data_IF_881630065935
#
_entry.id   IF_881630065935
#
_cell.length_a   1.000
_cell.length_b   1.000
_cell.length_c   1.000
_cell.angle_alpha   90.00
_cell.angle_beta   90.00
_cell.angle_gamma   90.00
#
_symmetry.space_group_name_H-M   'P 1'
#
loop_
_entity.id
_entity.type
_entity.pdbx_description
1 polymer ?
#
# COMPACT_ATOMS: atom_id res chain seq x y z
N UNK A 1 10.30 -26.79 -0.11
CA UNK A 1 10.41 -24.79 0.38
C UNK A 1 11.50 -24.20 -0.54
N UNK A 2 11.27 -23.20 -1.13
CA UNK A 2 12.48 -22.68 -2.16
C UNK A 2 13.13 -21.74 -0.79
N UNK A 3 14.21 -22.45 -1.30
CA UNK A 3 15.64 -22.38 0.00
C UNK A 3 15.48 -20.69 0.52
N UNK A 4 15.48 -20.90 1.37
CA UNK A 4 16.28 -19.63 2.53
C UNK A 4 15.54 -18.28 2.46
N UNK A 5 14.19 -18.64 1.92
CA UNK A 5 13.17 -17.16 2.17
C UNK A 5 12.47 -16.78 3.57
N UNK A 6 12.45 -16.15 4.32
CA UNK A 6 11.41 -15.63 5.33
C UNK A 6 10.62 -14.79 5.10
N UNK A 7 9.65 -15.26 5.02
CA UNK A 7 8.23 -14.18 4.68
C UNK A 7 7.87 -13.45 6.22
N UNK A 8 7.49 -12.37 6.50
CA UNK A 8 7.11 -11.45 7.59
C UNK A 8 5.64 -10.57 6.98
N UNK A 9 4.45 -10.95 7.51
CA UNK A 9 3.29 -10.44 7.25
C UNK A 9 3.10 -9.24 8.46
N UNK A 10 3.12 -8.30 8.16
CA UNK A 10 3.11 -7.24 9.13
C UNK A 10 3.54 -6.72 10.24
N UNK A 11 4.64 -7.37 10.76
CA UNK A 11 5.60 -7.38 11.89
C UNK A 11 5.26 -5.88 12.68
N UNK A 12 5.91 -4.96 12.12
CA UNK A 12 5.77 -3.69 12.48
C UNK A 12 4.31 -3.35 12.98
N UNK A 13 3.58 -3.10 11.88
CA UNK A 13 2.48 -2.51 11.87
C UNK A 13 1.63 -3.32 13.08
N UNK A 14 1.36 -4.44 13.54
CA UNK A 14 0.87 -5.49 14.37
C UNK A 14 1.42 -5.38 16.03
N UNK A 15 2.92 -4.77 15.79
CA UNK A 15 3.54 -4.62 17.03
C UNK A 15 3.54 -3.50 17.63
N UNK A 16 3.42 -1.86 16.43
CA UNK A 16 2.93 -0.98 17.19
C UNK A 16 1.65 -0.83 17.71
N UNK A 17 0.53 -1.56 16.55
CA UNK A 17 -0.71 -1.93 17.17
C UNK A 17 -0.63 -2.45 18.61
N UNK A 18 -0.16 -3.37 18.67
CA UNK A 18 0.08 -4.34 20.08
C UNK A 18 0.86 -3.64 21.28
N UNK A 19 1.72 -2.59 21.20
CA UNK A 19 2.07 -1.81 21.82
C UNK A 19 1.02 -0.73 22.35
N UNK A 20 -0.01 -0.56 21.55
CA UNK A 20 -0.94 1.38 21.53
C UNK A 20 -0.67 2.32 20.96
N UNK A 21 0.24 1.69 19.68
CA UNK A 21 0.78 3.15 19.04
C UNK A 21 -0.08 3.22 17.63
N UNK A 22 0.06 4.97 16.91
CA UNK A 22 -0.71 4.32 16.19
C UNK A 22 0.48 3.73 14.57
N UNK A 23 0.16 3.18 13.72
CA UNK A 23 1.43 2.14 12.94
C UNK A 23 1.47 2.95 12.15
N UNK A 24 0.21 4.44 11.33
CA UNK A 24 1.01 5.15 10.82
C UNK A 24 1.05 6.51 10.63
N UNK A 25 1.53 6.57 12.66
CA UNK A 25 2.15 8.33 13.09
C UNK A 25 3.46 7.89 12.70
N UNK A 26 4.36 9.34 12.23
CA UNK A 26 5.34 9.14 11.90
C UNK A 26 6.05 9.30 13.44
N UNK A 27 5.41 9.82 14.46
CA UNK A 27 5.66 9.77 16.00
C UNK A 27 6.67 8.46 16.51
N UNK A 28 5.53 7.37 15.55
CA UNK A 28 5.69 5.64 16.12
C UNK A 28 7.60 5.11 15.62
N UNK A 29 7.56 5.86 14.80
CA UNK A 29 8.83 5.84 14.41
C UNK A 29 10.17 6.38 15.39
N UNK A 30 10.04 7.19 16.22
CA UNK A 30 10.67 7.54 17.01
C UNK A 30 10.67 6.54 17.86
N UNK A 31 9.75 5.89 18.47
CA UNK A 31 9.43 4.87 19.55
C UNK A 31 10.68 3.82 19.92
N UNK A 32 11.03 3.51 20.92
CA UNK A 32 11.33 2.25 21.57
C UNK A 32 11.34 1.01 20.90
N UNK A 33 9.82 1.12 20.92
CA UNK A 33 9.27 -0.23 20.13
C UNK A 33 9.21 -0.68 18.75
N UNK A 34 9.48 0.71 17.69
CA UNK A 34 9.68 0.68 16.19
C UNK A 34 11.20 0.14 16.20
N UNK A 35 12.26 0.22 16.77
CA UNK A 35 13.47 0.03 17.06
C UNK A 35 13.32 -1.41 17.24
N UNK A 36 12.67 -1.91 18.51
CA UNK A 36 13.35 -2.92 18.71
C UNK A 36 12.34 -4.41 17.52
N UNK A 37 11.34 -4.16 17.33
CA UNK A 37 10.88 -4.13 16.36
C UNK A 37 11.65 -4.48 15.05
N UNK A 38 11.96 -3.89 14.58
CA UNK A 38 13.02 -3.23 13.14
C UNK A 38 14.47 -4.47 13.79
N UNK A 39 14.65 -3.90 14.72
CA UNK A 39 16.03 -5.31 15.46
C UNK A 39 15.35 -6.42 15.30
N UNK A 40 14.59 -7.16 15.79
CA UNK A 40 14.33 -8.61 15.52
C UNK A 40 13.77 -8.61 14.25
N UNK A 41 13.24 -8.12 13.39
CA UNK A 41 13.12 -8.05 12.27
C UNK A 41 14.67 -8.60 11.15
N UNK A 42 15.90 -7.42 11.60
CA UNK A 42 16.85 -7.48 10.78
C UNK A 42 18.07 -8.57 11.74
N UNK A 43 17.37 -9.25 12.88
CA UNK A 43 18.22 -10.30 13.58
C UNK A 43 17.81 -11.38 12.51
N UNK A 44 16.99 -11.91 12.12
CA UNK A 44 16.61 -12.82 11.03
C UNK A 44 17.16 -13.29 9.52
N UNK A 45 17.90 -14.40 10.11
CA UNK A 45 18.64 -15.13 9.14
C UNK A 45 18.43 -15.35 7.58
N UNK A 46 19.11 -14.78 6.68
CA UNK A 46 18.76 -15.79 5.11
C UNK A 46 17.94 -14.00 4.37
N UNK A 47 17.20 -14.73 3.23
CA UNK A 47 16.67 -13.62 2.03
C UNK A 47 15.07 -13.50 3.34
N UNK A 48 14.77 -12.41 3.29
CA UNK A 48 13.61 -11.97 4.23
C UNK A 48 12.84 -11.16 3.10
N UNK A 49 11.64 -11.24 3.30
CA UNK A 49 10.59 -10.54 2.27
C UNK A 49 9.44 -10.20 3.76
N UNK A 50 9.46 -8.99 4.19
CA UNK A 50 8.41 -7.80 5.16
C UNK A 50 7.47 -7.11 4.04
N UNK A 51 5.88 -7.63 4.69
CA UNK A 51 5.01 -6.98 3.77
C UNK A 51 4.64 -6.27 4.67
N UNK A 52 4.28 -4.73 4.66
CA UNK A 52 3.69 -3.71 5.47
C UNK A 52 2.75 -3.15 4.81
N UNK A 53 1.45 -2.49 5.24
CA UNK A 53 0.12 -2.12 4.89
C UNK A 53 0.63 -0.71 5.49
N UNK A 54 1.34 0.25 5.77
CA UNK A 54 2.24 1.41 6.37
C UNK A 54 2.91 2.26 5.52
N UNK A 55 2.76 2.71 4.24
CA UNK A 55 3.31 3.35 3.12
C UNK A 55 4.02 4.74 3.76
N UNK A 56 3.56 5.34 4.83
CA UNK A 56 3.98 6.52 4.96
C UNK A 56 5.23 5.99 6.19
N UNK A 57 5.54 4.71 6.51
CA UNK A 57 6.59 4.30 7.35
C UNK A 57 7.77 3.79 6.14
N UNK A 58 7.03 3.56 5.00
CA UNK A 58 8.09 2.42 4.20
C UNK A 58 9.71 3.15 4.41
N UNK A 59 9.73 4.39 3.93
CA UNK A 59 10.97 4.93 3.86
C UNK A 59 11.88 4.81 5.46
N UNK A 60 11.24 4.82 6.24
CA UNK A 60 11.95 4.46 7.90
C UNK A 60 12.47 3.40 8.06
N UNK A 61 11.03 2.34 7.71
CA UNK A 61 11.57 0.63 7.61
C UNK A 61 12.83 0.54 6.54
N UNK A 62 12.80 1.03 5.06
CA UNK A 62 13.20 0.81 4.35
C UNK A 62 14.92 1.10 4.64
N UNK A 63 15.37 2.14 5.45
CA UNK A 63 16.74 2.72 5.97
C UNK A 63 17.26 1.47 6.88
N UNK A 64 16.15 1.40 7.79
CA UNK A 64 16.46 0.42 9.05
C UNK A 64 16.72 -0.96 8.87
N UNK A 65 16.32 -1.27 7.67
CA UNK A 65 16.72 -2.81 7.32
C UNK A 65 17.90 -2.82 6.24
N UNK A 66 18.19 -1.40 5.34
CA UNK A 66 18.59 -1.92 4.40
C UNK A 66 18.07 -2.15 3.43
N UNK A 67 16.97 -2.20 3.14
CA UNK A 67 15.65 -3.09 2.31
C UNK A 67 15.48 -2.37 1.28
N UNK A 68 15.36 -2.96 0.03
CA UNK A 68 14.59 -2.76 -1.33
C UNK A 68 13.05 -2.48 -1.09
N UNK A 69 12.68 -1.32 -1.81
CA UNK A 69 10.89 -0.92 -1.21
C UNK A 69 9.87 -1.35 -2.25
N UNK A 70 9.10 -2.04 -2.24
CA UNK A 70 8.44 -1.78 -3.25
C UNK A 70 6.85 -1.55 -2.53
N UNK A 71 6.57 -0.50 -3.69
CA UNK A 71 5.20 0.25 -3.38
C UNK A 71 4.25 -0.63 -4.04
N UNK A 72 3.23 -1.51 -3.61
CA UNK A 72 2.04 -1.78 -4.61
C UNK A 72 1.07 -0.93 -4.07
N UNK A 73 0.90 -0.07 -5.43
CA UNK A 73 -0.36 0.83 -5.51
C UNK A 73 -1.82 0.15 -6.37
N UNK A 74 -3.16 0.38 -5.90
CA UNK A 74 -3.94 0.03 -6.52
C UNK A 74 -5.01 0.86 -6.79
N UNK A 75 -5.82 1.23 -7.54
CA UNK A 75 -7.27 2.18 -8.24
C UNK A 75 -7.64 2.59 -6.79
N UNK A 76 -7.80 4.13 -6.88
CA UNK A 76 -8.58 4.52 -5.65
C UNK A 76 -9.84 4.12 -4.96
N UNK A 77 -10.93 3.81 -6.14
CA UNK A 77 -11.93 3.42 -6.36
C UNK A 77 -12.26 1.74 -5.58
N UNK A 78 -11.37 1.17 -6.20
CA UNK A 78 -11.02 -0.42 -5.69
C UNK A 78 -10.77 -0.55 -4.42
N UNK A 79 -9.90 0.22 -4.00
CA UNK A 79 -9.97 0.30 -2.44
C UNK A 79 -10.90 0.60 -1.63
N UNK A 80 -11.04 2.21 -2.06
CA UNK A 80 -12.63 2.20 -0.89
C UNK A 80 -13.57 1.47 -1.07
N UNK A 81 -14.16 1.28 -2.55
CA UNK A 81 -15.01 -0.31 -2.81
C UNK A 81 -14.59 -1.39 -1.28
N UNK A 82 -13.27 -1.70 -1.66
CA UNK A 82 -12.43 -3.00 -1.00
C UNK A 82 -12.68 -2.73 0.88
N UNK A 83 -12.80 -1.41 1.18
CA UNK A 83 -12.88 -0.92 2.59
C UNK A 83 -14.61 -0.89 3.03
N UNK A 84 -15.56 -0.31 1.82
CA UNK A 84 -17.07 -0.81 1.96
C UNK A 84 -17.17 -1.99 2.54
N UNK A 85 -16.49 -3.07 1.74
CA UNK A 85 -16.44 -4.11 1.77
C UNK A 85 -16.77 -4.95 2.62
N UNK A 86 -15.36 -4.75 3.45
CA UNK A 86 -15.05 -5.19 4.93
C UNK A 86 -15.51 -4.64 6.11
N UNK A 87 -16.42 -3.39 5.31
CA UNK A 87 -17.36 -2.39 7.24
C UNK A 87 -16.31 -1.48 7.44
N UNK A 88 -15.34 -0.86 6.83
CA UNK A 88 -14.02 -0.20 7.25
C UNK A 88 -14.05 1.41 6.28
N UNK A 89 -15.62 1.57 7.03
CA UNK A 89 -15.92 2.89 6.74
C UNK A 89 -15.31 3.98 7.49
N UNK A 90 -14.50 4.44 7.69
CA UNK A 90 -14.01 5.35 9.15
C UNK A 90 -14.40 6.70 8.67
N UNK A 91 -14.70 7.82 9.38
CA UNK A 91 -14.82 8.85 9.00
C UNK A 91 -12.81 10.10 9.27
N UNK A 92 -13.28 11.06 10.01
CA UNK A 92 -11.97 11.21 9.78
C UNK A 92 -11.69 11.45 10.83
N UNK A 93 -11.41 10.23 11.69
CA UNK A 93 -11.32 10.20 12.77
C UNK A 93 -9.16 9.64 13.11
N UNK A 94 -9.05 9.90 11.77
CA UNK A 94 -7.16 9.83 11.42
C UNK A 94 -6.81 10.81 11.44
N UNK A 95 -5.69 10.90 12.70
CA UNK A 95 -4.84 12.48 13.60
C UNK A 95 -3.75 12.90 11.67
N UNK A 96 -4.56 13.49 10.91
CA UNK A 96 -4.02 14.04 9.86
C UNK A 96 -3.03 14.40 10.19
N UNK A 97 -2.67 15.38 11.51
CA UNK A 97 -1.53 16.34 12.09
C UNK A 97 -0.21 14.59 12.14
N UNK A 98 -0.55 13.97 12.23
CA UNK A 98 0.52 12.92 12.93
C UNK A 98 1.04 11.88 11.92
N UNK A 99 -0.08 11.70 10.90
CA UNK A 99 0.40 10.90 9.94
C UNK A 99 1.04 11.24 8.45
N UNK A 100 1.06 12.89 8.74
CA UNK A 100 1.76 13.90 7.33
C UNK A 100 2.37 15.04 7.94
N UNK A 101 3.14 14.55 8.92
CA UNK A 101 3.73 16.02 9.37
C UNK A 101 4.71 16.70 8.61
N UNK A 102 4.74 18.25 8.63
CA UNK A 102 5.12 18.83 7.08
C UNK A 102 5.10 18.75 5.96
N UNK A 103 3.86 17.64 5.21
CA UNK A 103 3.13 17.27 4.35
C UNK A 103 2.38 18.47 3.88
N UNK A 104 2.76 18.87 2.32
CA UNK A 104 1.80 20.00 2.06
C UNK A 104 0.06 19.51 1.95
N UNK A 105 0.11 18.05 2.24
CA UNK A 105 -1.34 17.38 1.77
C UNK A 105 -1.61 17.59 3.23
N UNK A 106 -1.21 17.75 4.33
CA UNK A 106 -1.71 18.14 5.80
C UNK A 106 -2.95 18.98 5.76
N UNK A 107 -2.77 19.54 5.17
CA UNK A 107 -3.71 21.67 4.82
C UNK A 107 -4.58 21.65 4.30
N UNK A 108 -4.87 20.14 3.21
CA UNK A 108 -5.52 19.80 1.91
C UNK A 108 -6.82 18.81 2.75
N UNK A 109 -5.74 18.00 3.44
CA UNK A 109 -6.81 17.23 4.09
C UNK A 109 -7.98 17.99 5.64
N UNK A 110 -6.93 18.52 6.37
CA UNK A 110 -7.74 19.05 7.43
C UNK A 110 -8.84 19.96 6.55
N UNK A 111 -8.91 20.62 5.44
CA UNK A 111 -9.87 21.48 4.90
C UNK A 111 -10.29 20.66 4.24
N UNK A 112 -10.64 19.46 3.54
CA UNK A 112 -11.74 18.63 3.27
C UNK A 112 -12.44 18.13 4.62
N UNK A 113 -11.51 17.69 5.95
CA UNK A 113 -12.39 17.35 6.90
C UNK A 113 -13.05 18.30 7.34
N UNK A 114 -13.12 19.73 7.62
CA UNK A 114 -13.84 20.47 8.34
C UNK A 114 -14.89 20.83 6.95
N UNK A 115 -15.10 20.09 6.26
CA UNK A 115 -16.28 20.40 4.93
C UNK A 115 -17.34 19.37 5.36
N UNK A 116 -16.66 18.27 5.93
CA UNK A 116 -17.51 17.41 6.25
C UNK A 116 -17.98 16.30 5.07
N UNK A 117 -16.95 15.21 4.34
CA UNK A 117 -16.98 15.44 2.74
C UNK A 117 -17.27 13.95 3.26
N UNK A 118 -17.88 13.37 1.94
CA UNK A 118 -18.49 12.16 1.76
C UNK A 118 -17.17 11.15 2.58
N UNK A 119 -17.69 9.47 2.35
CA UNK A 119 -16.39 8.96 2.74
C UNK A 119 -15.78 8.85 1.60
N UNK A 120 -15.78 8.97 0.46
CA UNK A 120 -15.37 8.70 -1.12
C UNK A 120 -14.35 10.10 -1.45
N UNK A 121 -14.79 11.08 -1.19
CA UNK A 121 -14.30 12.01 -1.10
C UNK A 121 -13.08 12.11 -0.18
N UNK A 122 -13.62 11.67 1.22
CA UNK A 122 -12.28 11.44 2.00
C UNK A 122 -11.19 10.98 1.81
N UNK A 123 -11.74 9.38 1.28
CA UNK A 123 -10.85 8.81 1.10
C UNK A 123 -9.90 8.28 -0.13
N UNK A 124 -10.49 8.91 -1.30
CA UNK A 124 -9.38 9.47 -2.66
C UNK A 124 -8.34 10.57 -2.04
N UNK A 125 -8.90 11.82 -1.52
CA UNK A 125 -7.79 12.82 -1.09
C UNK A 125 -6.66 11.79 0.22
N UNK A 126 -7.45 11.20 1.09
CA UNK A 126 -6.45 10.55 2.42
C UNK A 126 -5.30 9.52 1.19
N UNK A 127 -5.44 8.24 -0.12
CA UNK A 127 -5.12 8.00 -0.34
C UNK A 127 -4.10 8.64 -1.69
N UNK A 128 -4.48 10.06 -1.86
CA UNK A 128 -3.52 10.50 -2.89
C UNK A 128 -2.62 11.15 -2.09
N UNK A 129 -2.89 11.53 -0.60
CA UNK A 129 -1.71 12.32 -0.08
C UNK A 129 -0.87 11.00 0.61
N UNK A 130 -1.35 9.73 0.86
CA UNK A 130 -0.50 8.72 1.40
C UNK A 130 0.53 8.12 -0.19
N UNK A 131 0.01 8.48 -1.05
CA UNK A 131 0.94 7.66 -2.59
C UNK A 131 1.91 8.78 -2.71
N UNK A 132 1.34 10.19 -2.64
CA UNK A 132 2.74 11.57 -2.33
C UNK A 132 3.63 11.36 -1.49
N UNK A 133 3.44 11.30 -0.28
CA UNK A 133 4.01 11.59 1.00
C UNK A 133 5.22 10.33 0.70
N UNK A 134 4.40 8.86 0.67
CA UNK A 134 5.57 7.70 0.29
C UNK A 134 6.41 7.72 -0.48
N UNK A 135 5.93 8.36 -1.78
CA UNK A 135 6.55 8.82 -3.25
C UNK A 135 7.73 9.53 -2.85
N UNK A 136 7.73 10.58 -2.56
CA UNK A 136 8.23 11.69 -1.96
C UNK A 136 9.38 11.14 -1.18
N UNK A 137 9.39 10.50 -0.06
CA UNK A 137 9.86 9.73 0.80
C UNK A 137 11.15 9.02 0.65
N UNK A 138 10.30 7.89 -0.83
CA UNK A 138 11.65 6.79 -0.76
C UNK A 138 11.81 7.29 -2.24
N UNK A 139 11.42 8.58 -3.04
CA UNK A 139 12.60 8.99 -3.60
C UNK A 139 12.93 8.11 -5.00
N UNK A 140 14.02 7.68 -5.60
CA UNK A 140 14.43 7.73 -6.72
C UNK A 140 14.53 6.00 -6.63
N UNK A 141 14.48 5.80 -5.66
CA UNK A 141 15.15 4.35 -5.20
C UNK A 141 13.59 3.44 -5.07
N UNK A 142 12.13 4.13 -5.36
CA UNK A 142 11.10 3.20 -5.45
C UNK A 142 10.71 2.58 -6.24
N UNK A 143 10.53 1.50 -6.49
CA UNK A 143 9.92 0.68 -6.99
C UNK A 143 8.54 0.37 -7.12
N UNK A 144 7.64 1.18 -7.95
CA UNK A 144 6.08 1.13 -7.75
C UNK A 144 5.50 0.06 -8.72
N UNK A 145 4.21 -0.64 -8.07
CA UNK A 145 4.03 -1.72 -9.11
C UNK A 145 2.27 -1.49 -8.42
N UNK A 146 1.99 -1.36 -9.73
CA UNK A 146 -0.10 -1.26 -9.71
C UNK A 146 -0.66 -2.79 -9.63
N UNK A 147 -1.36 -2.74 -8.55
CA UNK A 147 -2.43 -4.34 -8.67
C UNK A 147 -3.20 -4.82 -9.98
N UNK A 148 -3.27 -3.88 -10.84
CA UNK A 148 -4.33 -3.68 -12.20
C UNK A 148 -2.86 -4.80 -13.01
N UNK A 149 -2.06 -3.77 -13.36
CA UNK A 149 -0.95 -4.37 -13.67
C UNK A 149 -0.68 -6.11 -13.17
N UNK A 150 -0.36 -6.34 -12.11
CA UNK A 150 -0.11 -7.44 -11.49
C UNK A 150 -1.06 -8.18 -11.94
N UNK A 151 -2.42 -8.31 -11.79
CA UNK A 151 -3.21 -8.94 -12.74
C UNK A 151 -3.50 -9.21 -13.51
N UNK A 152 -3.78 -8.02 -14.75
CA UNK A 152 -3.36 -8.16 -16.09
C UNK A 152 -2.76 -8.81 -16.85
N UNK A 153 -1.46 -8.95 -16.03
CA UNK A 153 -0.28 -9.23 -17.31
C UNK A 153 0.92 -9.80 -16.05
N UNK A 154 0.39 -11.26 -15.22
CA UNK A 154 1.08 -11.88 -14.22
C UNK A 154 2.81 -11.49 -14.07
N UNK A 155 2.69 -12.11 -15.61
CA UNK A 155 4.17 -12.88 -15.56
C UNK A 155 5.17 -11.60 -15.98
N UNK A 156 4.76 -10.80 -17.43
CA UNK A 156 4.96 -9.28 -17.44
C UNK A 156 5.37 -8.56 -16.05
N UNK A 157 4.43 -8.55 -15.19
CA UNK A 157 4.90 -7.48 -13.92
C UNK A 157 5.48 -8.26 -13.25
N UNK A 158 5.87 -9.35 -13.11
CA UNK A 158 6.75 -10.11 -11.89
C UNK A 158 8.24 -10.17 -13.11
N UNK A 159 7.82 -10.35 -13.98
CA UNK A 159 9.58 -10.36 -15.10
C UNK A 159 10.16 -8.80 -14.68
N UNK A 160 9.35 -7.99 -14.92
CA UNK A 160 9.64 -6.36 -14.50
C UNK A 160 10.31 -5.96 -13.24
N UNK A 161 9.57 -6.73 -12.13
CA UNK A 161 9.77 -6.60 -10.81
C UNK A 161 10.98 -7.28 -10.35
N UNK A 162 11.76 -8.64 -10.71
CA UNK A 162 12.54 -10.07 -10.55
C UNK A 162 13.47 -8.55 -11.61
N UNK A 163 13.65 -8.11 -12.75
CA UNK A 163 14.75 -7.04 -12.99
C UNK A 163 15.02 -6.04 -12.26
N UNK A 164 14.03 -5.13 -11.89
CA UNK A 164 14.06 -4.26 -11.19
C UNK A 164 15.02 -4.66 -9.77
N UNK A 165 14.85 -5.19 -9.28
CA UNK A 165 14.85 -5.83 -7.61
C UNK A 165 16.12 -7.03 -7.95
N UNK A 166 16.66 -7.08 -9.25
CA UNK A 166 17.62 -7.89 -9.47
C UNK A 166 18.04 -9.52 -8.79
N UNK A 167 16.41 -10.05 -8.65
CA UNK A 167 16.35 -10.81 -9.07
C UNK A 167 16.51 -12.33 -9.54
N UNK A 168 17.76 -13.05 -9.77
CA UNK A 168 17.48 -14.12 -10.54
C UNK A 168 16.81 -15.16 -10.17
N UNK A 169 15.08 -15.03 -10.83
CA UNK A 169 14.70 -16.12 -11.21
C UNK A 169 15.14 -17.86 -11.54
N UNK A 170 15.06 -18.25 -10.42
CA UNK A 170 15.60 -20.19 -10.55
C UNK A 170 15.22 -20.76 -11.46
N UNK A 171 15.83 -21.01 -12.12
CA UNK A 171 15.35 -22.27 -13.47
C UNK A 171 14.03 -23.30 -12.86
N UNK A 172 12.85 -22.86 -13.46
CA UNK A 172 11.71 -24.20 -13.09
C UNK A 172 10.42 -23.15 -11.49
N UNK A 173 11.00 -22.06 -11.49
CA UNK A 173 10.04 -20.99 -10.38
C UNK A 173 8.68 -21.41 -11.35
N UNK A 174 7.59 -21.61 -11.03
CA UNK A 174 6.16 -21.80 -11.98
C UNK A 174 6.26 -20.64 -12.53
N UNK A 175 6.17 -20.12 -13.86
CA UNK A 175 5.33 -19.42 -14.37
C UNK A 175 3.70 -19.41 -13.90
N UNK A 176 3.66 -18.02 -13.32
CA UNK A 176 2.21 -18.06 -12.68
C UNK A 176 1.15 -18.88 -13.61
N UNK A 177 0.64 -19.75 -13.53
CA UNK A 177 -0.54 -20.96 -14.48
C UNK A 177 -1.43 -20.73 -13.42
N UNK A 178 -3.04 -20.25 -14.24
CA UNK A 178 -3.98 -20.24 -13.41
C UNK A 178 -4.92 -20.92 -13.00
N UNK A 179 -4.43 -21.64 -11.82
CA UNK A 179 -5.28 -22.37 -10.85
C UNK A 179 -5.99 -21.74 -9.85
N UNK A 180 -7.48 -21.95 -10.37
CA UNK A 180 -8.44 -21.36 -9.20
C UNK A 180 -8.53 -21.99 -7.73
N UNK A 181 -8.33 -21.02 -7.36
CA UNK A 181 -8.31 -21.21 -5.82
C UNK A 181 -9.45 -20.24 -5.16
N UNK A 182 -10.26 -21.00 -4.06
CA UNK A 182 -10.82 -20.41 -3.30
C UNK A 182 -10.29 -19.33 -1.79
N UNK A 183 -8.71 -20.15 -1.59
CA UNK A 183 -8.35 -19.96 -0.37
C UNK A 183 -8.23 -17.97 -0.46
N UNK A 184 -7.78 -17.14 1.06
CA UNK A 184 -7.61 -15.94 0.91
C UNK A 184 -6.38 -15.65 0.78
N UNK A 185 -5.27 -16.97 0.08
CA UNK A 185 -4.20 -15.99 -0.33
C UNK A 185 -3.55 -17.25 -1.41
N UNK A 186 -4.51 -17.16 -2.51
CA UNK A 186 -4.99 -17.84 -3.85
C UNK A 186 -4.37 -16.64 -4.72
N UNK A 187 -2.45 -17.11 -4.85
CA UNK A 187 -2.65 -16.56 -6.28
C UNK A 187 -3.03 -16.48 -7.86
N UNK A 188 -4.05 -17.13 -7.76
CA UNK A 188 -5.15 -17.68 -8.86
C UNK A 188 -6.38 -16.61 -8.62
N UNK A 189 -6.28 -15.14 -8.94
CA UNK A 189 -7.73 -14.71 -9.04
C UNK A 189 -8.17 -14.68 -10.29
N UNK A 190 -9.76 -15.40 -9.97
CA UNK A 190 -10.76 -15.04 -11.07
C UNK A 190 -10.26 -14.03 -12.29
N UNK A 191 -10.24 -14.30 -13.27
CA UNK A 191 -10.69 -13.42 -14.16
C UNK A 191 -9.60 -12.22 -15.02
N UNK A 192 -9.18 -12.36 -15.78
CA UNK A 192 -8.85 -11.06 -16.71
C UNK A 192 -9.70 -9.68 -16.88
N UNK A 193 -11.06 -9.94 -16.26
CA UNK A 193 -11.59 -8.78 -15.64
C UNK A 193 -11.52 -7.96 -14.37
N UNK A 194 -10.79 -8.38 -13.37
CA UNK A 194 -10.59 -7.99 -12.28
C UNK A 194 -9.85 -6.68 -12.03
N UNK A 195 -9.07 -6.54 -13.87
CA UNK A 195 -8.37 -5.03 -13.36
C UNK A 195 -9.46 -3.73 -13.70
N UNK A 196 -10.46 -4.29 -13.81
CA UNK A 196 -12.00 -3.23 -13.55
C UNK A 196 -12.47 -3.47 -12.94
N UNK A 197 -12.61 -4.64 -12.43
CA UNK A 197 -14.11 -4.93 -11.75
C UNK A 197 -14.35 -4.57 -10.65
N UNK A 198 -13.86 -3.28 -9.82
CA UNK A 198 -13.77 -2.21 -8.97
C UNK A 198 -14.96 -1.70 -9.44
N UNK A 199 -14.85 -0.98 -10.96
CA UNK A 199 -16.19 -0.15 -11.15
C UNK A 199 -17.77 -1.12 -11.40
N UNK A 200 -17.47 -2.38 -11.53
CA UNK A 200 -18.75 -3.33 -11.41
C UNK A 200 -19.10 -2.81 -9.70
N UNK A 201 -20.07 -2.61 -9.70
CA UNK A 201 -20.72 -2.23 -8.29
C UNK A 201 -20.33 -1.16 -8.03
N UNK A 202 -20.05 0.09 -8.00
CA UNK A 202 -19.86 1.01 -7.68
C UNK A 202 -20.15 2.10 -8.44
N UNK A 203 -21.64 3.16 -8.27
CA UNK A 203 -22.12 4.13 -9.44
C UNK A 203 -21.04 5.07 -9.70
N UNK A 204 -21.31 6.04 -10.75
CA UNK A 204 -20.69 6.79 -11.72
C UNK A 204 -20.77 8.08 -10.46
N UNK A 205 -21.37 8.23 -9.54
CA UNK A 205 -21.65 9.63 -8.93
C UNK A 205 -20.47 9.42 -7.89
N UNK A 206 -19.97 8.18 -7.05
CA UNK A 206 -19.26 7.38 -6.14
C UNK A 206 -17.35 7.94 -6.82
N UNK A 207 -17.87 7.17 -7.91
CA UNK A 207 -16.41 7.27 -8.74
C UNK A 207 -16.27 8.79 -8.98
N UNK A 208 -16.96 9.75 -8.99
CA UNK A 208 -16.60 11.22 -9.44
C UNK A 208 -16.21 11.98 -8.08
N UNK A 209 -17.14 11.22 -7.26
CA UNK A 209 -16.85 11.79 -5.27
C UNK A 209 -15.05 11.28 -4.84
N UNK A 210 -14.76 10.32 -5.49
CA UNK A 210 -13.43 9.41 -4.97
C UNK A 210 -12.41 10.54 -5.87
N UNK A 211 -12.71 10.50 -7.18
CA UNK A 211 -11.98 11.16 -8.40
C UNK A 211 -11.65 12.83 -7.84
N UNK A 212 -12.90 13.32 -7.40
CA UNK A 212 -12.45 14.32 -6.63
C UNK A 212 -11.72 15.06 -5.88
N UNK A 213 -11.96 13.98 -4.81
CA UNK A 213 -11.15 14.16 -3.56
C UNK A 213 -9.22 13.58 -4.43
N UNK A 214 -9.30 12.80 -5.14
CA UNK A 214 -8.05 12.57 -4.98
C UNK A 214 -7.64 13.71 -5.83
N UNK A 215 -8.16 14.36 -7.06
CA UNK A 215 -7.55 15.30 -7.71
C UNK A 215 -7.32 16.54 -6.92
N UNK A 216 -7.74 16.91 -5.77
CA UNK A 216 -7.34 17.65 -4.45
C UNK A 216 -5.69 17.98 -3.86
N UNK A 217 -5.04 16.56 -4.59
CA UNK A 217 -3.78 16.68 -3.91
C UNK A 217 -3.02 16.96 -5.21
N UNK A 218 -1.65 17.80 -5.02
CA UNK A 218 -1.16 17.99 -5.94
C UNK A 218 -0.06 16.95 -5.95
N UNK A 219 0.49 16.63 -7.31
CA UNK A 219 1.33 15.39 -7.58
C UNK A 219 0.47 14.06 -7.52
N UNK A 220 -0.93 13.89 -7.12
CA UNK A 220 -1.45 12.74 -6.88
C UNK A 220 -0.74 11.33 -8.61
N UNK A 221 -0.76 10.34 -8.13
CA UNK A 221 -0.54 9.77 -9.81
C UNK A 221 -1.81 9.95 -10.42
N UNK A 222 -1.65 9.73 -11.76
CA UNK A 222 -2.60 9.81 -12.83
C UNK A 222 -3.11 8.22 -12.52
N UNK A 223 -4.40 7.98 -12.84
CA UNK A 223 -5.64 7.06 -13.07
C UNK A 223 -6.47 7.16 -14.67
N UNK A 224 -6.68 5.79 -14.94
CA UNK A 224 -8.21 5.63 -15.60
C UNK A 224 -9.48 5.70 -14.70
N UNK A 225 -10.02 6.63 -14.57
CA UNK A 225 -10.95 6.63 -13.60
C UNK A 225 -12.61 6.03 -14.71
#
# INVERSE_FOLDING_TARGET
>A
MADGVTYEREPITQGLLAAGLDPFSHESVASPTFNDLVQQIAAKDGRLVVKEVTPLLAASIGAALDARVVLLERHPVAVCRSHVQLGWVWGPQMVVSSRFPESPARDVLARIEAANPSFWVWHGAYQAAVAVTARTMLGDGLLTVTYESLVKRPKRALGQLGTSLELEWAAGVPKPEGQVSSSPFSLVRPNRSAPRSWSHGVDAARIAECRSGWEMIDGAPAWEW
#
